data_IF_240146824291
#
_entry.id   IF_240146824291
#
_cell.length_a   1.000
_cell.length_b   1.000
_cell.length_c   1.000
_cell.angle_alpha   90.00
_cell.angle_beta   90.00
_cell.angle_gamma   90.00
#
_symmetry.space_group_name_H-M   'P 1'
#
loop_
_entity.id
_entity.type
_entity.pdbx_description
1 polymer ?
#
# COMPACT_ATOMS: atom_id res chain seq x y z
N UNK A 1 23.78 -34.45 44.21
CA UNK A 1 22.61 -35.08 43.46
C UNK A 1 21.28 -34.44 43.69
N UNK A 2 20.97 -33.84 45.29
CA UNK A 2 20.31 -32.64 45.07
C UNK A 2 19.72 -31.34 44.83
N UNK A 3 20.59 -31.04 44.60
CA UNK A 3 20.49 -29.78 44.42
C UNK A 3 20.09 -29.18 42.35
N UNK A 4 20.94 -30.49 41.70
CA UNK A 4 20.35 -30.80 40.11
C UNK A 4 18.80 -30.53 40.53
N UNK A 5 18.38 -31.79 41.49
CA UNK A 5 16.56 -32.26 41.33
C UNK A 5 16.02 -30.88 41.50
N UNK A 6 16.31 -29.82 42.24
CA UNK A 6 15.63 -29.23 43.12
C UNK A 6 15.78 -27.75 41.67
N UNK A 7 16.92 -27.57 41.40
CA UNK A 7 16.87 -26.59 39.75
C UNK A 7 15.94 -26.81 39.01
N UNK A 8 15.79 -28.54 38.41
CA UNK A 8 15.00 -28.83 37.29
C UNK A 8 13.17 -28.66 37.78
N UNK A 9 12.67 -28.57 38.81
CA UNK A 9 11.42 -28.64 39.61
C UNK A 9 11.21 -26.99 39.75
N UNK A 10 12.29 -26.27 40.09
CA UNK A 10 11.61 -24.65 39.79
C UNK A 10 11.27 -24.73 38.50
N UNK A 11 12.20 -24.90 37.07
CA UNK A 11 12.21 -24.97 35.77
C UNK A 11 10.74 -24.86 35.64
N UNK A 12 10.61 -26.08 36.09
CA UNK A 12 8.93 -26.39 35.40
C UNK A 12 7.88 -26.12 36.05
N UNK A 13 8.14 -25.65 37.39
CA UNK A 13 7.09 -24.97 37.81
C UNK A 13 7.30 -23.09 37.05
N UNK A 14 8.10 -22.70 36.86
CA UNK A 14 8.36 -21.53 36.03
C UNK A 14 7.65 -21.39 34.87
N UNK A 15 7.90 -22.57 33.89
CA UNK A 15 7.32 -22.64 32.62
C UNK A 15 5.75 -22.81 32.86
N UNK A 16 5.73 -23.61 33.52
CA UNK A 16 4.17 -24.01 33.82
C UNK A 16 3.29 -22.49 34.47
N UNK A 17 3.76 -21.79 35.04
CA UNK A 17 3.17 -20.07 35.51
C UNK A 17 2.97 -19.83 33.98
N UNK A 18 4.09 -19.79 33.52
CA UNK A 18 3.99 -18.94 32.17
C UNK A 18 3.07 -19.75 31.15
N UNK A 19 2.86 -20.57 31.05
CA UNK A 19 2.21 -21.53 30.14
C UNK A 19 0.61 -20.92 31.04
N UNK A 20 0.62 -21.09 31.85
CA UNK A 20 -0.77 -20.73 32.40
C UNK A 20 -1.31 -19.50 32.30
N UNK A 21 -0.65 -18.59 32.36
CA UNK A 21 -0.76 -17.03 31.44
C UNK A 21 -0.78 -17.08 30.39
N UNK A 22 -0.20 -17.82 29.74
CA UNK A 22 -0.65 -17.62 27.82
C UNK A 22 -2.14 -18.10 27.38
N UNK A 23 -2.17 -19.09 28.44
CA UNK A 23 -3.69 -19.60 27.99
C UNK A 23 -4.74 -18.40 28.91
N UNK A 24 -4.90 -17.23 29.84
CA UNK A 24 -5.36 -16.36 30.00
C UNK A 24 -5.88 -15.70 28.63
N UNK A 25 -5.12 -15.92 27.93
CA UNK A 25 -5.34 -14.31 26.92
C UNK A 25 -6.60 -15.46 25.42
N UNK A 26 -7.82 -15.06 26.30
CA UNK A 26 -8.95 -15.27 25.58
C UNK A 26 -8.84 -15.42 23.97
N UNK A 27 -8.48 -16.56 23.51
CA UNK A 27 -8.82 -17.07 21.61
C UNK A 27 -9.61 -15.36 21.27
N UNK A 28 -10.25 -14.46 21.52
CA UNK A 28 -11.25 -13.62 20.76
C UNK A 28 -9.81 -12.38 20.36
N UNK A 29 -9.19 -12.07 21.33
CA UNK A 29 -7.50 -11.48 21.44
C UNK A 29 -6.68 -11.48 20.25
N UNK A 30 -6.52 -12.88 20.74
CA UNK A 30 -5.81 -13.60 19.45
C UNK A 30 -6.35 -13.69 17.97
N UNK A 31 -7.22 -13.64 17.84
CA UNK A 31 -8.28 -13.45 16.37
C UNK A 31 -7.62 -12.34 15.92
N UNK A 32 -8.40 -11.11 16.89
CA UNK A 32 -8.60 -9.71 16.55
C UNK A 32 -7.20 -8.97 16.31
N UNK A 33 -6.01 -9.80 16.63
CA UNK A 33 -4.26 -9.09 16.58
C UNK A 33 -4.22 -9.50 14.95
N UNK A 34 -4.82 -10.68 14.47
CA UNK A 34 -4.21 -11.79 13.70
C UNK A 34 -5.62 -11.07 12.13
N UNK A 35 -6.39 -10.62 12.62
CA UNK A 35 -7.28 -10.41 11.76
C UNK A 35 -7.06 -8.59 10.94
N UNK A 36 -6.45 -7.80 11.91
CA UNK A 36 -5.66 -6.88 12.08
C UNK A 36 -4.84 -6.71 10.79
N UNK A 37 -3.64 -7.76 10.99
CA UNK A 37 -2.58 -7.18 10.07
C UNK A 37 -3.15 -7.66 8.68
N UNK A 38 -4.12 -8.51 8.52
CA UNK A 38 -4.47 -8.71 6.73
C UNK A 38 -4.70 -7.43 6.59
N UNK A 39 -6.09 -6.99 7.17
CA UNK A 39 -6.67 -5.51 6.80
C UNK A 39 -5.21 -4.61 6.26
N UNK A 40 -4.28 -4.61 6.77
CA UNK A 40 -3.31 -2.99 6.66
C UNK A 40 -2.43 -3.30 5.14
N UNK A 41 -2.38 -4.65 5.46
CA UNK A 41 -1.64 -4.94 3.19
C UNK A 41 -2.54 -4.83 2.79
N UNK A 42 -3.78 -4.38 2.63
CA UNK A 42 -4.46 -3.77 1.94
C UNK A 42 -5.00 -2.41 1.66
N UNK A 43 -3.98 -1.43 2.46
CA UNK A 43 -3.97 0.15 2.31
C UNK A 43 -2.96 0.09 1.80
N UNK A 44 -1.59 -0.85 2.42
CA UNK A 44 -0.17 -0.58 1.70
C UNK A 44 -0.25 -1.02 0.00
N UNK A 45 -1.27 -1.96 -0.24
CA UNK A 45 -1.19 -2.18 -1.93
C UNK A 45 -1.65 -1.28 -2.47
N UNK A 46 -3.19 -0.58 -2.05
CA UNK A 46 -3.65 0.10 -2.25
C UNK A 46 -2.57 1.73 -2.49
N UNK A 47 -1.58 2.29 -1.86
CA UNK A 47 -0.89 3.19 -1.97
C UNK A 47 0.46 3.13 -2.48
N UNK A 48 0.55 1.69 -2.55
CA UNK A 48 1.61 1.56 -3.36
C UNK A 48 2.63 1.87 -4.65
N UNK A 49 1.77 2.48 -5.56
CA UNK A 49 2.46 3.19 -6.80
C UNK A 49 2.50 4.64 -6.55
N UNK A 50 1.58 5.13 -5.19
CA UNK A 50 2.09 6.33 -4.77
C UNK A 50 3.65 6.22 -4.06
N UNK A 51 4.00 5.55 -3.10
CA UNK A 51 5.09 5.09 -2.59
C UNK A 51 6.66 4.93 -3.60
N UNK A 52 5.80 4.06 -4.37
CA UNK A 52 6.98 3.44 -5.93
C UNK A 52 7.13 5.19 -6.52
N UNK A 53 6.29 5.56 -7.35
CA UNK A 53 6.31 7.14 -7.80
C UNK A 53 7.34 8.33 -6.40
N UNK A 54 6.70 8.07 -5.20
CA UNK A 54 7.77 9.53 -4.72
C UNK A 54 9.51 8.58 -3.94
N UNK A 55 9.44 7.35 -4.48
CA UNK A 55 10.99 7.12 -4.06
C UNK A 55 11.93 7.09 -5.67
N UNK A 56 11.34 6.94 -6.39
CA UNK A 56 11.99 6.94 -7.71
C UNK A 56 11.82 8.35 -8.50
N UNK A 57 11.53 9.33 -7.70
CA UNK A 57 11.74 10.80 -8.40
C UNK A 57 10.75 11.62 -7.28
N UNK A 58 11.68 11.49 -5.82
CA UNK A 58 11.07 12.67 -4.66
C UNK A 58 10.83 13.96 -5.11
N UNK A 59 11.68 14.59 -6.18
CA UNK A 59 11.43 15.83 -7.02
C UNK A 59 10.28 15.77 -7.31
N UNK A 60 9.59 15.29 -7.65
CA UNK A 60 8.17 15.10 -8.71
C UNK A 60 7.09 15.85 -7.56
N UNK A 61 7.22 15.39 -6.63
CA UNK A 61 6.01 15.81 -5.30
C UNK A 61 6.37 17.31 -5.05
N UNK A 62 5.22 17.99 -5.21
CA UNK A 62 5.30 19.15 -4.69
C UNK A 62 4.61 18.78 -3.20
N UNK A 63 4.58 19.80 -2.49
CA UNK A 63 3.66 20.20 -1.52
C UNK A 63 2.53 21.31 -1.85
N UNK A 64 1.98 21.56 -2.41
CA UNK A 64 0.84 22.09 -3.84
C UNK A 64 0.12 21.30 -4.52
N UNK A 65 -1.02 21.29 -4.36
CA UNK A 65 -1.85 20.05 -5.13
C UNK A 65 -2.65 20.37 -6.88
N UNK A 66 -1.98 21.76 -7.02
CA UNK A 66 -1.81 21.84 -8.41
C UNK A 66 -0.95 21.65 -9.29
N UNK A 67 0.56 20.99 -8.79
CA UNK A 67 1.79 21.15 -9.57
C UNK A 67 2.38 19.61 -9.26
N UNK A 68 2.52 19.37 -10.54
CA UNK A 68 3.78 17.93 -10.41
C UNK A 68 2.71 16.69 -9.81
N UNK A 69 3.06 15.96 -9.18
CA UNK A 69 2.47 14.66 -8.14
C UNK A 69 2.23 14.73 -6.68
N UNK A 70 2.22 16.67 -6.42
CA UNK A 70 1.88 16.80 -5.36
C UNK A 70 -0.02 16.10 -4.92
N UNK A 71 -0.82 16.17 -6.17
CA UNK A 71 -1.86 15.51 -5.56
C UNK A 71 -2.45 13.85 -5.10
N UNK A 72 -1.16 13.15 -5.87
CA UNK A 72 -1.09 11.88 -5.21
C UNK A 72 -0.89 11.51 -3.25
N UNK A 73 0.27 12.85 -2.81
CA UNK A 73 -0.04 12.78 -1.47
C UNK A 73 -1.88 12.58 -0.99
N UNK A 74 -1.89 13.66 -1.77
CA UNK A 74 -3.73 14.19 -1.29
C UNK A 74 -4.31 13.03 -1.25
N UNK A 75 -4.39 12.25 -2.53
CA UNK A 75 -5.26 11.14 -2.50
C UNK A 75 -5.39 9.64 -1.96
N UNK A 76 -3.48 9.84 -1.67
CA UNK A 76 -2.78 9.02 -0.68
C UNK A 76 -3.67 9.17 0.66
N UNK A 77 -2.99 10.30 1.08
CA UNK A 77 -3.66 10.93 2.72
C UNK A 77 -5.62 10.37 2.78
N UNK A 78 -6.50 11.32 1.57
CA UNK A 78 -7.50 10.72 1.71
C UNK A 78 -8.15 9.21 1.76
N UNK A 79 -7.39 8.52 0.73
CA UNK A 79 -7.49 7.37 0.69
C UNK A 79 -7.40 6.32 2.33
N UNK A 80 -5.78 7.13 2.83
CA UNK A 80 -6.08 6.36 4.54
C UNK A 80 -7.22 6.67 5.36
N UNK A 81 -7.50 7.77 5.35
CA UNK A 81 -8.45 8.46 6.55
C UNK A 81 -9.91 7.96 6.05
N UNK A 82 -10.00 7.65 4.99
CA UNK A 82 -11.07 6.51 4.31
C UNK A 82 -11.47 5.59 4.71
N UNK A 83 -10.06 4.63 4.36
CA UNK A 83 -10.10 3.60 4.75
C UNK A 83 -10.16 3.13 6.25
N UNK A 84 -9.26 3.88 7.04
CA UNK A 84 -9.33 3.71 8.55
C UNK A 84 -10.53 3.95 9.29
N UNK A 85 -11.79 4.64 8.43
CA UNK A 85 -13.09 5.00 9.41
C UNK A 85 -13.56 3.79 8.71
N UNK A 86 -13.59 3.21 7.36
CA UNK A 86 -14.20 1.69 6.86
C UNK A 86 -13.86 0.54 7.40
N UNK A 87 -12.22 0.08 7.74
CA UNK A 87 -11.63 -0.57 7.87
C UNK A 87 -12.09 -2.17 8.49
N UNK A 88 -12.84 -1.76 9.61
CA UNK A 88 -13.72 -3.23 10.20
C UNK A 88 -14.74 -3.44 9.87
N UNK A 89 -15.06 -2.96 9.02
CA UNK A 89 -16.62 -3.34 8.08
C UNK A 89 -15.64 -4.11 6.67
N UNK A 90 -14.92 -3.56 6.43
CA UNK A 90 -14.35 -3.82 5.09
C UNK A 90 -13.85 -5.48 5.24
N UNK A 91 -14.19 -6.39 4.58
CA UNK A 91 -13.45 -7.53 4.76
C UNK A 91 -13.16 -8.10 3.12
N UNK A 92 -11.85 -7.20 2.88
CA UNK A 92 -11.61 -7.56 1.80
C UNK A 92 -11.08 -9.33 1.19
N UNK A 93 -11.91 -9.71 0.35
CA UNK A 93 -11.72 -10.91 -0.23
C UNK A 93 -11.27 -10.97 -1.40
N UNK A 94 -9.85 -10.79 -2.18
CA UNK A 94 -9.29 -11.24 -2.83
C UNK A 94 -10.11 -12.52 -3.89
N UNK A 95 -10.84 -12.74 -4.62
CA UNK A 95 -10.53 -14.37 -5.48
C UNK A 95 -9.42 -14.05 -5.93
N UNK A 96 -9.64 -15.13 -6.43
CA UNK A 96 -7.65 -15.43 -7.46
C UNK A 96 -7.94 -14.36 -8.78
N UNK A 97 -8.84 -14.07 -9.41
CA UNK A 97 -9.11 -13.59 -10.48
C UNK A 97 -8.82 -11.97 -9.95
N UNK A 98 -9.71 -11.74 -9.37
CA UNK A 98 -9.72 -10.15 -8.94
C UNK A 98 -7.77 -9.57 -8.39
N UNK A 99 -7.78 -10.65 -7.64
CA UNK A 99 -5.74 -10.40 -6.91
C UNK A 99 -5.26 -10.32 -8.62
N UNK A 100 -5.34 -11.34 -9.66
CA UNK A 100 -4.47 -11.04 -10.54
C UNK A 100 -4.95 -10.02 -11.29
N UNK A 101 -6.20 -9.24 -11.55
CA UNK A 101 -6.25 -8.44 -11.89
C UNK A 101 -5.74 -6.60 -11.43
N UNK A 102 -5.78 -6.46 -10.25
CA UNK A 102 -5.13 -5.68 -9.12
C UNK A 102 -2.96 -6.00 -9.73
N UNK A 103 -2.63 -7.17 -9.30
CA UNK A 103 -1.68 -6.84 -9.55
C UNK A 103 -0.79 -6.85 -10.83
N UNK A 104 -1.88 -7.17 -12.05
CA UNK A 104 -1.65 -6.99 -13.66
C UNK A 104 -1.58 -5.21 -13.51
N UNK A 105 -2.74 -4.47 -13.00
CA UNK A 105 -2.87 -2.91 -13.23
C UNK A 105 -1.38 -2.10 -12.16
N UNK A 106 -1.12 -2.98 -10.99
CA UNK A 106 -0.24 -2.74 -10.36
C UNK A 106 0.98 -2.62 -10.83
N UNK A 107 1.42 -3.59 -11.96
CA UNK A 107 2.80 -3.83 -12.65
C UNK A 107 2.69 -3.07 -13.86
N UNK A 108 1.49 -2.52 -14.61
CA UNK A 108 1.25 -1.86 -15.40
C UNK A 108 1.50 -0.43 -15.10
N UNK A 109 0.93 0.08 -13.92
CA UNK A 109 1.48 1.35 -13.07
C UNK A 109 2.75 1.69 -12.89
N UNK A 110 3.57 0.49 -11.97
CA UNK A 110 4.80 0.36 -11.82
C UNK A 110 5.64 0.52 -13.09
N UNK A 111 5.61 -0.18 -14.05
CA UNK A 111 5.94 0.07 -15.66
C UNK A 111 6.14 1.43 -16.08
N UNK A 112 4.66 2.02 -16.16
CA UNK A 112 4.25 3.41 -16.64
C UNK A 112 5.39 4.61 -15.91
N UNK A 113 5.20 4.44 -14.80
CA UNK A 113 6.44 5.25 -13.67
C UNK A 113 7.68 4.90 -14.21
N UNK A 114 7.94 3.95 -13.99
CA UNK A 114 9.59 3.41 -14.12
C UNK A 114 9.89 4.14 -15.90
N UNK A 115 8.68 4.28 -16.62
CA UNK A 115 9.51 4.22 -18.15
C UNK A 115 9.09 6.19 -18.36
N UNK A 116 8.43 6.33 -17.48
CA UNK A 116 8.15 8.04 -17.28
C UNK A 116 9.62 8.41 -16.81
N UNK A 117 10.01 8.16 -15.66
CA UNK A 117 11.71 8.46 -14.89
C UNK A 117 12.63 7.72 -15.62
N UNK A 118 12.99 6.69 -15.82
CA UNK A 118 14.04 5.61 -16.49
C UNK A 118 13.99 5.75 -17.91
N UNK A 119 13.09 5.95 -18.60
CA UNK A 119 13.00 5.66 -20.23
C UNK A 119 12.57 7.09 -20.79
N UNK A 120 12.35 6.53 -22.24
CA UNK A 120 12.14 7.53 -22.66
C UNK A 120 10.48 8.22 -23.22
N UNK A 121 9.55 7.77 -22.33
CA UNK A 121 7.73 7.64 -22.22
C UNK A 121 7.63 9.21 -22.29
N UNK A 122 8.84 10.34 -20.96
CA UNK A 122 8.43 11.37 -20.55
C UNK A 122 8.82 12.73 -21.70
N UNK A 123 9.75 12.11 -22.66
CA UNK A 123 10.32 12.87 -23.73
C UNK A 123 8.90 12.59 -25.14
N UNK A 124 8.81 11.22 -25.11
CA UNK A 124 7.24 10.94 -26.00
C UNK A 124 5.70 12.08 -25.55
N UNK A 125 5.58 12.02 -24.54
CA UNK A 125 4.56 12.49 -24.03
C UNK A 125 4.52 14.42 -23.99
N UNK A 126 5.73 14.65 -24.17
CA UNK A 126 6.05 15.86 -24.30
C UNK A 126 6.16 16.18 -25.49
N UNK A 127 7.01 15.69 -26.19
CA UNK A 127 6.48 15.71 -27.61
C UNK A 127 5.31 15.75 -28.66
N UNK A 128 4.25 15.02 -27.95
CA UNK A 128 2.95 14.88 -28.36
C UNK A 128 2.16 15.82 -27.82
N UNK A 129 2.20 16.27 -26.54
CA UNK A 129 1.95 17.52 -26.07
C UNK A 129 2.12 18.76 -26.99
N UNK A 130 3.72 19.33 -27.47
CA UNK A 130 3.89 20.04 -28.80
C UNK A 130 3.54 20.16 -29.98
N UNK A 131 2.86 18.91 -30.42
CA UNK A 131 2.52 18.45 -31.53
C UNK A 131 1.00 19.06 -31.46
N UNK A 132 0.15 18.93 -30.15
CA UNK A 132 -1.26 18.86 -29.84
C UNK A 132 -1.61 20.86 -30.08
N UNK A 133 -0.15 21.49 -29.86
CA UNK A 133 -0.29 23.06 -29.43
C UNK A 133 -0.94 23.13 -27.90
N UNK A 134 -0.49 22.12 -27.07
CA UNK A 134 -0.51 22.46 -25.84
C UNK A 134 0.41 23.40 -25.27
N UNK A 135 0.14 24.47 -24.35
CA UNK A 135 0.32 25.64 -23.95
C UNK A 135 1.34 24.88 -22.76
N UNK A 136 0.83 23.78 -21.59
CA UNK A 136 1.54 23.69 -20.66
C UNK A 136 1.73 21.85 -21.05
N UNK A 137 2.84 21.26 -21.74
CA UNK A 137 3.63 19.89 -22.23
C UNK A 137 3.71 19.53 -20.77
N UNK A 138 4.11 19.94 -19.56
CA UNK A 138 4.30 19.61 -18.48
C UNK A 138 3.25 19.32 -17.58
N UNK A 139 2.09 20.12 -17.34
CA UNK A 139 0.68 19.83 -17.28
C UNK A 139 0.26 18.54 -17.76
N UNK A 140 0.25 18.41 -19.01
CA UNK A 140 -0.26 17.04 -19.77
C UNK A 140 0.04 15.69 -19.62
N UNK A 141 1.82 15.75 -19.20
CA UNK A 141 2.19 14.59 -18.54
C UNK A 141 1.68 14.34 -17.61
N UNK A 142 2.01 15.50 -16.34
CA UNK A 142 0.82 15.15 -15.09
C UNK A 142 -0.49 14.68 -15.05
N UNK A 143 -1.03 15.07 -16.46
CA UNK A 143 -2.73 14.25 -16.22
C UNK A 143 -2.25 13.04 -17.03
N UNK A 144 -1.38 12.33 -17.48
CA UNK A 144 -1.10 10.81 -17.91
C UNK A 144 -0.98 10.34 -16.05
N UNK A 145 0.20 10.98 -15.82
CA UNK A 145 0.23 10.65 -14.18
C UNK A 145 -0.77 10.17 -13.20
N UNK A 146 -1.85 11.35 -13.45
CA UNK A 146 -3.09 11.15 -12.66
C UNK A 146 -4.30 10.36 -13.16
N UNK A 147 -4.39 9.66 -14.75
CA UNK A 147 -5.08 8.95 -15.25
C UNK A 147 -4.47 7.34 -14.87
N UNK A 148 -3.11 7.04 -14.77
CA UNK A 148 -2.92 5.73 -14.88
C UNK A 148 -3.24 5.74 -12.98
N UNK A 149 -3.06 6.69 -12.30
CA UNK A 149 -3.31 6.66 -10.60
C UNK A 149 -5.15 6.74 -10.49
N UNK A 150 -5.49 7.22 -11.45
CA UNK A 150 -6.93 6.88 -11.10
C UNK A 150 -7.55 5.33 -11.42
N UNK A 151 -7.01 4.76 -12.85
CA UNK A 151 -7.59 3.33 -13.33
C UNK A 151 -7.18 2.55 -12.14
N UNK A 152 -5.63 2.42 -11.41
CA UNK A 152 -5.12 1.55 -10.65
C UNK A 152 -6.18 2.26 -9.34
N UNK A 153 -6.32 2.88 -8.97
CA UNK A 153 -7.41 3.17 -7.49
C UNK A 153 -8.59 2.53 -8.03
N UNK A 154 -9.25 2.65 -9.18
CA UNK A 154 -10.10 2.31 -9.43
C UNK A 154 -10.81 0.77 -9.32
N UNK A 155 -9.37 0.04 -10.32
CA UNK A 155 -9.31 -1.15 -10.14
C UNK A 155 -9.30 -1.82 -8.31
N UNK A 156 -8.36 -1.44 -7.62
CA UNK A 156 -8.15 -1.40 -6.89
C UNK A 156 -9.59 -1.62 -5.76
N UNK A 157 -10.32 -0.81 -5.48
CA UNK A 157 -11.47 -0.31 -5.02
C UNK A 157 -12.33 -1.47 -5.35
N UNK A 158 -12.54 -1.57 -7.18
CA UNK A 158 -13.46 -2.49 -7.50
C UNK A 158 -13.54 -3.84 -6.98
N UNK A 159 -12.04 -4.15 -6.22
CA UNK A 159 -11.78 -5.71 -6.01
C UNK A 159 -12.08 -5.95 -4.42
N UNK A 160 -12.06 -4.52 -3.87
CA UNK A 160 -12.35 -5.04 -2.02
C UNK A 160 -13.78 -5.15 -1.59
#
# INVERSE_FOLDING_TARGET
MQEKKNKKNQLNDLIEGIMGKMKLFPGRFRRRLIESRYQDYWLLLAIFPVLFAGIINPGSFGFVWNQGRGGFIFAAIFLMIEYFDVRRQLRPSLSGRRAALVLSVLVLSLAYFSSIELGHLQIRILELGELLNIQLSSSFLWLWDYLVLLLYFAVVISAS
#
